data_IF_500598202693
#
_entry.id   IF_500598202693
#
_cell.length_a   1.000
_cell.length_b   1.000
_cell.length_c   1.000
_cell.angle_alpha   90.00
_cell.angle_beta   90.00
_cell.angle_gamma   90.00
#
_symmetry.space_group_name_H-M   'P 1'
#
loop_
_entity.id
_entity.type
_entity.pdbx_description
1 polymer ?
#
# COMPACT_ATOMS: atom_id res chain seq x y z
N UNK A 1 21.60 2.64 17.93
CA UNK A 1 20.64 1.88 17.89
C UNK A 1 19.21 2.23 17.44
N UNK A 2 19.42 4.01 16.66
CA UNK A 2 18.31 4.81 16.37
C UNK A 2 18.69 5.48 15.07
N UNK A 3 19.62 5.08 14.29
CA UNK A 3 20.26 5.72 13.08
C UNK A 3 19.50 5.22 11.73
N UNK A 4 19.69 4.04 11.84
CA UNK A 4 18.98 3.35 10.11
C UNK A 4 17.14 2.91 9.82
N UNK A 5 16.50 3.61 11.20
CA UNK A 5 15.60 3.52 10.73
C UNK A 5 15.08 5.17 10.83
N UNK A 6 15.92 6.40 10.95
CA UNK A 6 15.53 7.92 10.85
C UNK A 6 16.06 7.71 9.59
N UNK A 7 17.03 7.32 9.34
CA UNK A 7 17.82 7.29 7.77
C UNK A 7 17.13 7.14 6.58
N UNK A 8 16.23 5.77 7.00
CA UNK A 8 15.06 5.18 5.79
C UNK A 8 13.86 5.93 5.59
N UNK A 9 13.60 7.03 7.23
CA UNK A 9 12.52 7.94 6.83
C UNK A 9 13.09 9.11 6.22
N UNK A 10 14.27 9.34 6.70
CA UNK A 10 14.68 10.68 5.44
C UNK A 10 15.15 10.59 4.56
N UNK A 11 15.43 9.40 3.77
CA UNK A 11 15.31 9.10 2.75
C UNK A 11 14.32 8.57 1.59
N UNK A 12 13.17 8.42 2.50
CA UNK A 12 11.79 8.40 2.05
C UNK A 12 10.80 10.17 1.82
N UNK A 13 11.47 11.16 2.83
CA UNK A 13 10.91 12.61 2.83
C UNK A 13 12.00 13.16 1.85
N UNK A 14 13.13 13.12 1.40
CA UNK A 14 13.90 13.58 0.48
C UNK A 14 13.70 13.42 -1.04
N UNK A 15 13.00 12.43 -1.10
CA UNK A 15 12.87 12.33 -3.08
C UNK A 15 10.92 12.59 -3.03
N UNK A 16 10.70 13.52 -3.57
CA UNK A 16 9.28 13.44 -4.16
C UNK A 16 7.96 14.08 -3.57
N UNK A 17 8.40 15.60 -3.25
CA UNK A 17 7.33 16.63 -3.41
C UNK A 17 6.23 16.10 -4.70
N UNK A 18 4.86 15.37 -3.89
CA UNK A 18 4.00 14.79 -5.41
C UNK A 18 4.01 16.35 -5.96
N UNK A 19 4.85 16.84 -6.46
CA UNK A 19 4.29 18.18 -7.48
C UNK A 19 2.97 17.78 -8.42
N UNK A 20 1.18 17.91 -8.15
CA UNK A 20 0.45 18.12 -9.07
C UNK A 20 0.83 19.23 -9.45
N UNK A 21 1.08 19.03 -11.25
CA UNK A 21 1.82 20.25 -11.91
C UNK A 21 0.64 20.10 -13.32
N UNK A 22 -0.28 18.81 -13.07
CA UNK A 22 -1.40 19.25 -14.40
C UNK A 22 -1.86 17.86 -14.09
N UNK A 23 -3.41 18.12 -14.34
CA UNK A 23 -4.64 16.68 -14.61
C UNK A 23 -4.57 15.62 -15.24
N UNK A 24 -3.33 15.25 -15.57
CA UNK A 24 -2.35 14.00 -16.06
C UNK A 24 -2.02 13.00 -15.18
N UNK A 25 -1.16 13.56 -14.03
CA UNK A 25 -0.39 13.72 -12.84
C UNK A 25 -1.80 13.09 -11.96
N UNK A 26 -2.91 13.85 -12.15
CA UNK A 26 -3.70 12.84 -10.78
C UNK A 26 -5.17 11.82 -11.06
N UNK A 27 -4.34 11.89 -13.08
CA UNK A 27 -5.01 10.94 -13.86
C UNK A 27 -4.51 9.33 -13.53
N UNK A 28 -3.08 9.59 -13.64
CA UNK A 28 -2.39 8.23 -13.38
C UNK A 28 -2.22 7.87 -11.71
N UNK A 29 -2.53 8.51 -10.71
CA UNK A 29 -2.30 8.27 -9.35
C UNK A 29 -2.97 7.19 -8.97
N UNK A 30 -4.61 7.07 -9.64
CA UNK A 30 -5.33 5.46 -9.29
C UNK A 30 -4.48 4.66 -9.70
N UNK A 31 -3.76 4.45 -10.83
CA UNK A 31 -3.12 3.11 -11.02
C UNK A 31 -2.08 3.11 -10.41
N UNK A 32 -1.13 3.94 -10.25
CA UNK A 32 -0.31 4.06 -8.91
C UNK A 32 -0.40 3.19 -7.93
N UNK A 33 -1.63 3.84 -7.43
CA UNK A 33 -2.20 3.44 -5.90
C UNK A 33 -2.41 1.63 -6.36
N UNK A 34 -3.08 1.42 -7.29
CA UNK A 34 -3.52 -0.49 -7.70
C UNK A 34 -1.91 -0.91 -7.59
N UNK A 35 -1.13 -0.20 -8.56
CA UNK A 35 0.76 -1.06 -8.12
C UNK A 35 0.94 -1.59 -6.94
N UNK A 36 0.28 -0.12 -6.20
CA UNK A 36 1.11 -0.51 -4.67
C UNK A 36 0.40 -1.02 -3.49
N UNK A 37 -0.95 -1.41 -4.42
CA UNK A 37 -1.79 -2.53 -3.24
C UNK A 37 -1.60 -3.55 -3.78
N UNK A 38 -1.39 -4.36 -5.19
CA UNK A 38 -0.77 -5.56 -5.73
C UNK A 38 0.65 -5.53 -5.20
N UNK A 39 1.32 -5.06 -5.24
CA UNK A 39 2.97 -5.14 -3.99
C UNK A 39 2.90 -5.30 -2.83
N UNK A 40 1.85 -5.13 -2.52
CA UNK A 40 1.47 -5.29 -0.91
C UNK A 40 0.71 -6.65 -0.33
N UNK A 41 0.12 -6.86 -1.59
CA UNK A 41 -0.46 -8.36 -1.56
C UNK A 41 0.69 -9.45 -1.89
N UNK A 42 1.71 -9.09 -2.83
CA UNK A 42 2.52 -10.49 -3.10
C UNK A 42 3.36 -10.14 -1.79
N UNK A 43 3.70 -9.27 -1.04
CA UNK A 43 4.88 -9.18 0.33
C UNK A 43 4.29 -10.15 1.00
N UNK A 44 2.93 -10.05 1.37
CA UNK A 44 1.83 -10.36 2.31
C UNK A 44 1.70 -11.89 2.40
N UNK A 45 1.74 -12.13 0.59
CA UNK A 45 1.33 -13.61 0.30
C UNK A 45 2.68 -14.50 0.38
N UNK A 46 4.10 -13.58 0.08
CA UNK A 46 5.20 -14.50 0.44
C UNK A 46 5.76 -14.84 1.73
N UNK A 47 4.74 -13.96 3.08
CA UNK A 47 5.55 -14.08 4.12
C UNK A 47 4.27 -15.00 4.90
N UNK A 48 2.90 -15.57 3.77
CA UNK A 48 2.64 -16.46 4.12
C UNK A 48 2.90 -17.97 3.55
N UNK A 49 3.41 -17.32 2.67
CA UNK A 49 4.14 -19.20 1.68
C UNK A 49 5.64 -19.31 2.38
N UNK A 50 6.11 -18.41 2.62
CA UNK A 50 7.63 -18.70 3.24
C UNK A 50 8.03 -18.89 3.96
N UNK A 51 7.74 -17.63 5.03
CA UNK A 51 7.99 -17.41 6.21
C UNK A 51 6.97 -17.98 7.30
N UNK A 52 5.99 -18.41 7.18
CA UNK A 52 5.10 -19.07 8.28
C UNK A 52 4.67 -20.47 7.66
N UNK A 53 5.78 -21.33 7.10
CA UNK A 53 5.57 -21.94 6.79
C UNK A 53 6.46 -23.79 7.94
N UNK A 54 5.41 -24.51 8.35
CA UNK A 54 5.66 -25.53 9.50
C UNK A 54 6.63 -26.72 8.92
N UNK A 55 5.99 -26.92 8.27
CA UNK A 55 7.38 -27.85 7.85
C UNK A 55 8.61 -27.62 8.14
N UNK A 56 9.56 -26.51 8.60
CA UNK A 56 10.55 -26.29 8.25
C UNK A 56 10.81 -26.61 10.31
N UNK A 57 9.65 -26.06 11.17
CA UNK A 57 9.76 -26.45 12.61
C UNK A 57 9.42 -28.10 12.82
N UNK A 58 8.83 -28.92 11.78
CA UNK A 58 8.58 -30.29 12.17
C UNK A 58 9.06 -31.60 10.91
N UNK A 59 10.70 -31.29 10.94
CA UNK A 59 11.06 -32.19 9.96
C UNK A 59 11.62 -33.48 10.74
N UNK A 60 11.50 -33.94 11.81
CA UNK A 60 11.53 -34.67 13.03
C UNK A 60 10.59 -35.10 13.73
N UNK A 61 10.06 -36.18 14.67
CA UNK A 61 9.45 -36.36 15.60
C UNK A 61 10.28 -36.34 16.65
N UNK A 62 11.09 -35.65 17.17
CA UNK A 62 12.43 -35.39 17.76
C UNK A 62 12.31 -33.73 17.74
N UNK A 63 11.62 -33.05 17.25
CA UNK A 63 12.12 -32.10 16.72
C UNK A 63 11.81 -31.36 18.29
N UNK A 64 12.86 -30.41 18.91
CA UNK A 64 12.46 -29.32 20.29
C UNK A 64 11.49 -27.99 20.04
N UNK A 65 11.71 -27.68 18.21
CA UNK A 65 11.12 -26.79 18.09
C UNK A 65 9.50 -26.90 17.01
N UNK A 66 9.06 -28.11 17.44
CA UNK A 66 7.51 -28.47 16.91
C UNK A 66 6.91 -27.75 17.62
N UNK A 67 6.51 -27.55 18.64
CA UNK A 67 5.44 -26.60 19.55
C UNK A 67 5.37 -25.49 18.72
N UNK A 68 6.83 -24.58 17.76
CA UNK A 68 6.73 -23.46 17.46
C UNK A 68 6.01 -23.90 15.78
N UNK A 69 5.48 -24.60 15.61
CA UNK A 69 4.92 -25.01 14.29
C UNK A 69 3.72 -24.31 14.47
N UNK A 70 2.91 -24.18 15.14
CA UNK A 70 2.05 -23.95 15.90
C UNK A 70 1.55 -22.29 16.08
N UNK A 71 2.60 -21.62 16.27
CA UNK A 71 2.73 -20.40 15.91
C UNK A 71 3.21 -19.59 14.92
N UNK A 72 3.03 -20.87 13.77
CA UNK A 72 3.01 -20.25 12.45
C UNK A 72 1.80 -20.08 11.68
N UNK A 73 0.61 -20.71 12.19
CA UNK A 73 -0.32 -20.58 11.97
C UNK A 73 -0.82 -19.26 12.42
N UNK A 74 -0.85 -18.87 13.62
CA UNK A 74 -1.29 -17.58 14.29
C UNK A 74 -0.33 -16.59 13.73
N UNK A 75 0.94 -16.55 13.14
CA UNK A 75 1.25 -15.47 12.25
C UNK A 75 0.98 -15.36 10.76
N UNK A 76 0.70 -16.48 10.40
CA UNK A 76 0.09 -16.36 8.98
C UNK A 76 -1.42 -15.66 9.02
N UNK A 77 -2.16 -16.30 10.09
CA UNK A 77 -3.40 -15.52 10.18
C UNK A 77 -2.93 -14.06 10.55
N UNK A 78 -1.80 -13.61 11.53
CA UNK A 78 -1.81 -12.23 11.54
C UNK A 78 -1.56 -11.70 10.52
N UNK A 79 -0.63 -12.29 9.33
CA UNK A 79 -0.43 -11.93 8.03
C UNK A 79 -1.76 -11.35 7.45
N UNK A 80 -2.62 -12.07 6.92
CA UNK A 80 -4.07 -11.96 6.64
C UNK A 80 -4.40 -11.11 7.21
N UNK A 81 -5.27 -11.00 8.51
CA UNK A 81 -5.47 -9.78 8.85
C UNK A 81 -5.03 -8.52 8.38
N UNK A 82 -3.73 -8.34 8.87
CA UNK A 82 -2.74 -7.56 8.40
C UNK A 82 -3.26 -6.84 6.69
N UNK A 83 -2.93 -7.85 5.41
CA UNK A 83 -3.20 -7.60 4.35
C UNK A 83 -4.68 -6.86 4.28
N UNK A 84 -5.50 -7.49 4.94
CA UNK A 84 -6.99 -7.06 4.53
C UNK A 84 -7.10 -5.83 5.06
N UNK A 85 -6.57 -4.95 5.99
CA UNK A 85 -6.73 -4.28 6.22
C UNK A 85 -5.81 -3.00 5.53
N UNK A 86 -4.94 -3.47 5.46
CA UNK A 86 -3.72 -2.67 4.11
C UNK A 86 -4.61 -2.81 2.75
N UNK A 87 -4.88 -3.68 2.30
CA UNK A 87 -5.67 -3.24 1.16
C UNK A 87 -6.72 -2.62 0.97
N UNK A 88 -7.55 -2.57 2.02
CA UNK A 88 -8.83 -1.60 2.28
C UNK A 88 -8.77 -0.60 2.82
N UNK A 89 -7.30 -0.46 3.08
CA UNK A 89 -7.05 1.49 3.03
C UNK A 89 -6.66 2.05 1.74
N UNK A 90 -5.77 1.10 1.19
CA UNK A 90 -5.31 1.27 -0.60
C UNK A 90 -6.71 1.80 -1.23
N UNK A 91 -7.64 1.02 -1.10
CA UNK A 91 -8.79 1.09 -1.90
C UNK A 91 -9.81 2.37 -1.60
N UNK A 92 -9.59 2.58 -0.16
CA UNK A 92 -10.30 3.81 0.50
C UNK A 92 -9.73 5.09 -0.20
N UNK A 93 -8.10 5.08 -0.18
CA UNK A 93 -7.63 6.22 -0.51
C UNK A 93 -7.57 5.91 -2.30
N UNK A 94 -7.73 5.26 -2.87
CA UNK A 94 -7.80 5.90 -4.62
C UNK A 94 -9.31 5.95 -4.84
N UNK A 95 -10.20 5.60 -3.85
CA UNK A 95 -11.49 6.04 -4.21
C UNK A 95 -11.71 7.59 -3.90
N UNK A 96 -10.85 8.21 -3.01
CA UNK A 96 -11.00 9.41 -2.62
C UNK A 96 -10.14 9.96 -3.43
N UNK A 97 -8.88 10.19 -4.08
CA UNK A 97 -8.62 10.02 -5.22
C UNK A 97 -8.91 10.29 -6.39
N UNK A 98 -9.84 9.06 -6.75
CA UNK A 98 -11.03 9.64 -8.03
C UNK A 98 -11.95 10.31 -8.15
N UNK A 99 -12.67 10.63 -6.39
CA UNK A 99 -13.40 11.33 -6.26
C UNK A 99 -13.39 13.03 -6.14
N UNK A 100 -12.11 13.05 -5.83
CA UNK A 100 -11.30 14.27 -5.97
C UNK A 100 -10.69 14.97 -6.78
N UNK A 101 -10.40 14.34 -7.69
CA UNK A 101 -10.15 14.45 -9.27
C UNK A 101 -11.22 14.94 -9.77
N UNK A 102 -12.02 14.18 -10.06
CA UNK A 102 -13.71 14.43 -10.85
C UNK A 102 -14.03 15.58 -10.19
N UNK A 103 -14.20 15.73 -8.91
CA UNK A 103 -14.97 17.07 -8.40
C UNK A 103 -14.06 18.56 -8.61
N UNK A 104 -12.44 18.32 -8.79
CA UNK A 104 -11.78 19.44 -9.09
C UNK A 104 -12.09 20.02 -10.41
N UNK A 105 -12.11 19.15 -11.64
CA UNK A 105 -12.44 18.93 -12.38
C UNK A 105 -13.57 19.83 -12.92
N UNK A 106 -14.17 19.43 -12.17
CA UNK A 106 -16.02 19.42 -12.37
C UNK A 106 -15.91 21.63 -12.16
N UNK A 107 -15.29 21.63 -10.94
CA UNK A 107 -14.91 23.27 -10.77
C UNK A 107 -14.48 23.44 -11.88
N UNK A 108 -13.22 23.40 -12.30
CA UNK A 108 -12.03 23.93 -13.37
C UNK A 108 -13.43 24.54 -14.61
N UNK A 109 -14.71 23.06 -14.91
CA UNK A 109 -15.08 23.56 -15.63
C UNK A 109 -16.09 24.63 -15.11
N UNK A 110 -16.49 24.75 -14.46
CA UNK A 110 -17.66 25.72 -13.55
C UNK A 110 -16.62 26.95 -14.09
N UNK A 111 -15.84 27.21 -13.46
CA UNK A 111 -15.25 28.54 -13.54
C UNK A 111 -14.87 29.37 -15.18
N UNK A 112 -14.38 28.31 -16.11
CA UNK A 112 -14.11 28.07 -17.59
C UNK A 112 -16.05 28.55 -17.76
N UNK A 113 -16.43 28.18 -17.58
CA UNK A 113 -17.74 28.51 -18.70
C UNK A 113 -18.43 29.81 -17.89
N UNK A 114 -17.68 30.27 -16.19
CA UNK A 114 -18.18 31.33 -15.81
C UNK A 114 -17.42 32.55 -15.93
N UNK A 115 -15.84 32.72 -16.40
CA UNK A 115 -15.10 33.83 -17.20
C UNK A 115 -14.31 32.92 -18.60
N UNK A 116 -16.00 33.11 -19.60
CA UNK A 116 -15.38 33.08 -21.03
C UNK A 116 -14.26 33.82 -21.12
N UNK A 117 -12.82 33.79 -21.51
CA UNK A 117 -11.61 34.58 -21.94
C UNK A 117 -11.98 35.56 -22.60
N UNK A 118 -12.37 37.17 -21.75
CA UNK A 118 -12.05 38.06 -22.99
C UNK A 118 -10.72 38.15 -24.09
N UNK A 119 -10.97 37.81 -25.07
CA UNK A 119 -10.30 37.39 -26.42
C UNK A 119 -9.47 38.99 -26.43
#
# INVERSE_FOLDING_TARGET
MSDTADAVIDDLVDDGDIDITSWTDLDGLPDDIDVLAAQAHEIFEHARTWVCQRAGFRPSPICLLAPLAELMDVLAAGFTEVEERAVADWRSIRDAVVATTADLKAVDQMVADWLPVVA
#
